data_IF_796474360855
#
_entry.id   IF_796474360855
#
_cell.length_a   1.000
_cell.length_b   1.000
_cell.length_c   1.000
_cell.angle_alpha   90.00
_cell.angle_beta   90.00
_cell.angle_gamma   90.00
#
_symmetry.space_group_name_H-M   'P 1'
#
loop_
_entity.id
_entity.type
_entity.pdbx_description
1 polymer ?
#
# COMPACT_ATOMS: atom_id res chain seq x y z
N UNK A 1 -12.05 20.37 8.35
CA UNK A 1 -11.74 19.46 9.54
C UNK A 1 -9.73 19.59 9.66
N UNK A 2 -9.64 19.60 11.07
CA UNK A 2 -7.81 18.97 11.03
C UNK A 2 -7.49 17.44 10.77
N UNK A 3 -6.79 17.07 10.36
CA UNK A 3 -6.48 15.54 10.41
C UNK A 3 -6.03 15.51 11.46
N UNK A 4 -5.88 14.23 11.43
CA UNK A 4 -5.14 13.37 12.71
C UNK A 4 -4.38 12.23 12.16
N UNK A 5 -3.14 12.36 13.43
CA UNK A 5 -2.18 11.85 12.46
C UNK A 5 -2.20 9.86 13.70
N UNK A 6 -2.84 9.46 13.23
CA UNK A 6 -2.49 7.75 14.09
C UNK A 6 -1.22 7.16 14.22
N UNK A 7 -1.17 6.35 14.82
CA UNK A 7 0.28 6.03 15.31
C UNK A 7 0.08 4.71 14.35
N UNK A 8 1.01 4.06 13.91
CA UNK A 8 1.73 3.09 12.73
C UNK A 8 2.65 2.31 13.42
N UNK A 9 2.97 1.84 14.23
CA UNK A 9 4.18 1.36 14.75
C UNK A 9 4.57 0.10 13.75
N UNK A 10 3.70 -0.68 12.56
CA UNK A 10 4.04 -1.39 12.06
C UNK A 10 4.37 -0.84 10.25
N UNK A 11 4.77 0.36 10.45
CA UNK A 11 4.70 1.24 9.00
C UNK A 11 6.57 1.54 9.03
N UNK A 12 6.68 1.53 7.83
CA UNK A 12 8.67 2.00 7.41
C UNK A 12 8.45 3.30 8.28
N UNK A 13 9.71 3.44 8.99
CA UNK A 13 9.90 4.82 9.06
C UNK A 13 9.95 5.97 7.81
N UNK A 14 9.37 6.82 7.87
CA UNK A 14 8.84 7.56 6.83
C UNK A 14 10.67 8.96 7.25
N UNK A 15 11.22 8.46 5.96
CA UNK A 15 13.04 9.13 5.69
C UNK A 15 12.18 10.71 4.96
N UNK A 16 11.07 11.19 4.66
CA UNK A 16 10.83 12.36 4.00
C UNK A 16 9.87 12.71 4.48
N UNK A 17 9.01 14.47 4.44
CA UNK A 17 8.60 15.00 5.21
C UNK A 17 6.73 14.19 5.27
N UNK A 18 6.70 13.25 5.20
CA UNK A 18 4.91 12.48 5.13
C UNK A 18 4.89 11.67 6.35
N UNK A 19 3.44 11.72 6.72
CA UNK A 19 3.13 10.38 7.46
C UNK A 19 2.79 9.12 7.03
N UNK A 20 2.93 7.68 7.13
CA UNK A 20 2.50 6.82 6.59
C UNK A 20 0.69 6.31 6.78
N UNK A 21 0.00 7.40 7.51
CA UNK A 21 -1.24 7.38 7.86
C UNK A 21 -1.70 8.89 8.10
N UNK A 22 -3.05 9.49 7.25
CA UNK A 22 -3.62 10.58 8.26
C UNK A 22 -5.03 10.32 7.87
N UNK A 23 -5.45 10.33 8.55
CA UNK A 23 -7.33 10.64 9.28
C UNK A 23 -7.97 11.76 9.19
N UNK A 24 -9.02 11.49 7.99
CA UNK A 24 -10.24 13.00 8.00
C UNK A 24 -11.59 12.30 8.12
N UNK A 25 -12.69 12.81 8.58
CA UNK A 25 -14.20 12.47 8.17
C UNK A 25 -14.52 11.00 8.15
N UNK A 26 -13.96 10.12 9.15
CA UNK A 26 -13.78 8.56 9.00
C UNK A 26 -13.35 8.05 7.49
N UNK A 27 -12.59 8.95 7.07
CA UNK A 27 -11.82 8.24 6.54
C UNK A 27 -10.19 8.21 6.89
N UNK A 28 -9.10 6.97 6.55
CA UNK A 28 -7.80 6.58 6.74
C UNK A 28 -7.13 6.43 5.40
N UNK A 29 -6.15 7.88 4.84
CA UNK A 29 -5.24 7.42 4.08
C UNK A 29 -3.86 6.83 4.11
N UNK A 30 -3.62 5.75 3.60
CA UNK A 30 -2.66 5.51 3.96
C UNK A 30 -1.42 6.12 2.55
N UNK A 31 -0.33 6.35 2.87
CA UNK A 31 0.55 6.82 2.05
C UNK A 31 1.20 5.69 1.03
N UNK A 32 1.75 5.91 -0.51
CA UNK A 32 1.94 4.99 -0.79
C UNK A 32 3.70 3.92 -0.48
N UNK A 33 3.13 2.35 -0.64
CA UNK A 33 3.38 1.45 -0.15
C UNK A 33 4.34 0.70 -1.07
N UNK A 34 5.74 0.86 -1.09
CA UNK A 34 6.58 -0.24 -2.05
C UNK A 34 7.34 -1.21 -1.46
N UNK A 35 8.02 -2.12 -1.74
CA UNK A 35 7.98 -4.05 -1.75
C UNK A 35 9.80 -3.89 -0.65
N UNK A 36 8.87 -3.14 0.37
CA UNK A 36 10.73 -2.87 1.74
C UNK A 36 9.54 -3.42 2.70
N UNK A 37 10.68 -4.29 3.09
CA UNK A 37 10.39 -4.92 4.55
C UNK A 37 10.54 -4.04 5.71
N UNK A 38 9.72 -3.65 6.63
CA UNK A 38 9.70 -2.82 8.08
C UNK A 38 10.63 -3.01 8.86
N UNK A 39 10.64 -4.12 9.18
CA UNK A 39 11.23 -4.84 10.31
C UNK A 39 12.95 -5.20 9.86
N UNK A 40 12.95 -5.63 8.81
CA UNK A 40 14.65 -5.67 8.13
C UNK A 40 15.40 -4.33 7.70
N UNK A 41 14.57 -3.56 7.01
CA UNK A 41 14.73 -2.64 5.90
C UNK A 41 14.99 -3.04 4.90
N UNK A 42 15.14 -4.61 4.48
CA UNK A 42 15.74 -5.02 3.26
C UNK A 42 14.15 -5.37 2.34
N UNK A 43 14.69 -4.92 1.01
CA UNK A 43 13.91 -4.86 -0.42
C UNK A 43 13.59 -6.26 -0.31
N UNK A 44 12.20 -6.85 -1.00
CA UNK A 44 11.95 -7.62 -1.01
C UNK A 44 12.64 -7.94 -2.77
N UNK A 45 12.61 -9.43 -3.18
CA UNK A 45 13.33 -9.71 -4.71
C UNK A 45 13.44 -8.79 -5.80
N UNK A 46 14.06 -8.68 -7.11
CA UNK A 46 13.74 -7.48 -8.11
C UNK A 46 12.94 -8.84 -9.24
N UNK A 47 10.93 -9.13 -8.41
CA UNK A 47 10.84 -9.83 -9.00
C UNK A 47 9.10 -9.11 -8.52
N UNK A 48 8.22 -8.41 -9.21
CA UNK A 48 6.87 -7.79 -9.07
C UNK A 48 6.24 -8.51 -8.39
N UNK A 49 6.07 -9.77 -8.61
CA UNK A 49 5.12 -10.65 -7.63
C UNK A 49 5.66 -10.63 -6.01
N UNK A 50 6.81 -10.68 -6.01
CA UNK A 50 6.97 -11.02 -4.18
C UNK A 50 7.11 -9.28 -4.09
N UNK A 51 7.44 -8.40 -4.56
CA UNK A 51 6.86 -6.89 -3.97
C UNK A 51 5.71 -6.50 -3.92
N UNK A 52 4.86 -7.17 -5.15
CA UNK A 52 3.34 -6.63 -4.94
C UNK A 52 2.80 -7.60 -3.28
N UNK A 53 3.66 -8.84 -2.69
CA UNK A 53 3.18 -9.60 -1.39
C UNK A 53 3.37 -8.59 -0.69
N UNK A 54 4.99 -8.43 -0.67
CA UNK A 54 5.39 -7.42 0.46
C UNK A 54 5.16 -6.07 0.86
N UNK A 55 4.22 -5.39 -0.73
CA UNK A 55 3.52 -4.52 -0.79
C UNK A 55 2.05 -4.64 0.04
N UNK A 56 1.27 -5.42 -0.17
CA UNK A 56 0.35 -5.29 0.72
C UNK A 56 0.16 -6.18 2.16
N UNK A 57 1.25 -6.75 2.21
CA UNK A 57 1.50 -7.14 4.21
C UNK A 57 1.66 -5.67 4.59
N UNK A 58 2.40 -4.80 3.92
CA UNK A 58 2.64 -3.55 4.48
C UNK A 58 1.42 -3.52 5.08
N UNK A 59 0.59 -2.82 3.84
CA UNK A 59 -0.85 -2.12 4.28
C UNK A 59 -1.66 -2.90 5.30
N UNK A 60 -1.62 -4.17 5.05
CA UNK A 60 -2.56 -4.94 6.16
C UNK A 60 -1.57 -4.31 7.57
N UNK A 61 -0.47 -5.03 7.80
CA UNK A 61 0.15 -4.27 8.33
C UNK A 61 0.01 -3.13 9.67
N UNK A 62 -0.76 -1.85 8.74
CA UNK A 62 -0.75 -1.02 8.95
C UNK A 62 -1.86 -0.53 9.94
N UNK A 63 -3.16 -1.10 8.66
CA UNK A 63 -4.31 -1.16 8.79
C UNK A 63 -4.63 -1.55 10.07
N UNK A 64 -3.69 -2.56 9.98
CA UNK A 64 -4.03 -3.59 11.45
C UNK A 64 -3.86 -2.59 12.91
N UNK A 65 -2.82 -2.17 12.68
CA UNK A 65 -2.66 -0.95 14.18
C UNK A 65 -3.50 0.14 14.22
N UNK A 66 -4.42 0.49 12.88
CA UNK A 66 -5.37 1.62 13.49
C UNK A 66 -7.18 0.49 13.60
N UNK A 67 -6.83 -1.43 13.91
CA UNK A 67 -8.15 -1.55 13.84
C UNK A 67 -8.75 -1.40 12.50
N UNK A 68 -7.94 -1.84 11.88
CA UNK A 68 -8.91 -2.09 9.70
C UNK A 68 -8.54 -3.13 9.78
N UNK A 69 -8.68 -3.67 8.80
CA UNK A 69 -8.33 -4.72 7.77
C UNK A 69 -8.48 -4.33 6.40
N UNK A 70 -8.22 -5.09 5.21
CA UNK A 70 -8.19 -5.52 3.81
C UNK A 70 -10.13 -5.10 3.48
N UNK A 71 -10.83 -5.53 4.30
CA UNK A 71 -12.11 -4.74 3.34
C UNK A 71 -12.56 -3.56 3.75
N UNK A 72 -11.93 -3.14 4.64
CA UNK A 72 -12.22 -1.69 5.16
C UNK A 72 -11.52 -0.59 4.01
N UNK A 73 -10.62 -1.13 3.20
CA UNK A 73 -10.28 -0.34 1.88
C UNK A 73 -11.37 -0.26 0.87
N UNK A 74 -11.41 1.23 0.70
CA UNK A 74 -12.70 1.50 -0.14
C UNK A 74 -12.16 2.52 -1.30
N UNK A 75 -10.89 2.42 -1.65
CA UNK A 75 -10.31 2.76 -3.17
C UNK A 75 -8.40 2.72 -3.08
N UNK A 76 -8.19 2.25 -4.13
CA UNK A 76 -6.66 1.59 -4.31
C UNK A 76 -5.96 2.51 -5.23
N UNK A 77 -5.10 3.00 -5.32
CA UNK A 77 -4.19 3.40 -6.80
C UNK A 77 -2.42 2.45 -6.74
N UNK A 78 -2.58 1.78 -7.70
CA UNK A 78 -1.34 0.84 -7.88
C UNK A 78 -0.83 1.85 -9.10
N UNK A 79 0.67 1.92 -8.94
CA UNK A 79 1.72 2.13 -9.65
C UNK A 79 2.59 1.28 -9.87
N UNK A 80 2.76 1.43 -11.19
CA UNK A 80 3.66 0.20 -12.02
C UNK A 80 4.97 1.13 -12.70
N UNK A 81 6.23 0.29 -12.51
CA UNK A 81 7.62 0.45 -13.27
C UNK A 81 7.33 0.36 -14.20
N UNK A 82 6.26 -0.97 -14.77
CA UNK A 82 6.15 -1.60 -16.00
C UNK A 82 4.55 -2.13 -16.58
N UNK A 83 3.80 -1.53 -16.99
CA UNK A 83 2.30 -1.61 -17.42
C UNK A 83 2.24 -3.50 -17.84
N UNK A 84 3.23 -4.02 -17.99
CA UNK A 84 2.93 -5.69 -18.42
C UNK A 84 2.94 -6.28 -17.68
N UNK A 85 3.16 -5.79 -16.10
CA UNK A 85 3.21 -6.52 -15.01
C UNK A 85 2.24 -6.40 -14.46
N UNK A 86 1.12 -5.88 -14.98
CA UNK A 86 -0.30 -5.89 -14.68
C UNK A 86 -1.76 -7.34 -14.31
N UNK A 87 -1.04 -7.74 -15.18
CA UNK A 87 -1.61 -9.42 -14.72
C UNK A 87 -0.81 -10.06 -13.71
N UNK A 88 0.44 -10.00 -13.20
CA UNK A 88 1.01 -10.49 -11.74
C UNK A 88 0.57 -9.95 -10.67
N UNK A 89 0.14 -8.14 -10.87
CA UNK A 89 0.42 -7.68 -9.38
C UNK A 89 -1.28 -8.08 -9.61
N UNK A 90 -2.04 -8.10 -10.34
CA UNK A 90 -3.48 -8.63 -10.28
C UNK A 90 -3.90 -9.93 -9.51
N UNK A 91 -3.04 -10.81 -10.13
CA UNK A 91 -2.78 -12.65 -9.06
C UNK A 91 -2.77 -11.59 -7.64
N UNK A 92 -1.74 -11.09 -6.75
CA UNK A 92 -1.42 -10.90 -5.97
C UNK A 92 -2.49 -10.42 -5.32
N UNK A 93 -2.53 -8.92 -5.76
CA UNK A 93 -3.84 -8.31 -4.67
C UNK A 93 -5.19 -8.28 -5.20
N UNK A 94 -5.50 -9.62 -5.82
CA UNK A 94 -6.64 -10.70 -5.45
C UNK A 94 -6.71 -11.49 -4.33
N UNK A 95 -5.53 -11.93 -4.43
CA UNK A 95 -5.68 -12.86 -2.80
C UNK A 95 -5.57 -12.75 -1.90
N UNK A 96 -5.87 -11.11 -1.11
CA UNK A 96 -5.78 -10.63 -0.27
C UNK A 96 -7.08 -10.24 -0.13
N UNK A 97 -8.13 -10.53 -0.77
CA UNK A 97 -9.19 -9.60 -0.67
C UNK A 97 -10.47 -11.13 -1.03
N UNK A 98 -11.57 -11.34 0.15
CA UNK A 98 -12.82 -12.29 0.08
C UNK A 98 -13.99 -12.00 -0.61
N UNK A 99 -13.83 -10.64 -0.59
CA UNK A 99 -15.31 -10.35 -0.57
C UNK A 99 -15.15 -8.73 -2.17
N UNK A 100 -16.34 -8.02 -2.25
CA UNK A 100 -16.14 -7.32 -3.18
C UNK A 100 -15.00 -6.41 -3.37
N UNK A 101 -14.60 -6.40 -4.73
CA UNK A 101 -13.16 -5.68 -4.29
C UNK A 101 -13.21 -3.56 -4.41
N UNK A 102 -12.47 -2.99 -3.70
CA UNK A 102 -12.24 -1.87 -3.39
C UNK A 102 -12.86 -1.15 -5.04
N UNK A 103 -12.98 0.46 -5.20
CA UNK A 103 -12.41 0.78 -6.87
C UNK A 103 -11.20 0.88 -6.79
N UNK A 104 -10.59 0.86 -8.10
CA UNK A 104 -9.16 1.24 -7.89
C UNK A 104 -8.66 1.99 -9.22
N UNK A 105 -7.47 2.30 -9.34
CA UNK A 105 -7.07 2.59 -10.61
C UNK A 105 -5.47 1.89 -10.82
N UNK A 106 -5.11 1.79 -11.62
CA UNK A 106 -3.27 1.35 -12.07
C UNK A 106 -3.24 1.82 -13.35
N UNK A 107 -1.98 2.61 -13.49
CA UNK A 107 -1.21 3.30 -14.13
C UNK A 107 0.28 2.89 -14.22
N UNK A 108 1.08 3.41 -15.27
CA UNK A 108 2.51 2.87 -15.42
C UNK A 108 2.76 4.30 -14.88
N UNK A 109 3.90 4.58 -14.22
CA UNK A 109 4.33 5.70 -13.60
C UNK A 109 5.77 5.54 -14.01
N UNK A 110 6.02 7.15 -14.42
CA UNK A 110 7.70 7.18 -15.14
C UNK A 110 8.82 6.83 -14.18
N UNK A 111 8.61 6.88 -13.14
CA UNK A 111 9.63 5.99 -11.92
C UNK A 111 9.16 5.94 -11.04
N UNK A 112 9.80 5.12 -10.33
CA UNK A 112 9.02 4.57 -8.86
C UNK A 112 10.56 5.48 -7.85
N UNK A 113 10.39 5.62 -7.02
CA UNK A 113 11.01 5.64 -5.75
C UNK A 113 12.59 4.93 -5.22
N UNK A 114 13.65 4.92 -5.76
CA UNK A 114 14.67 3.36 -5.18
C UNK A 114 14.67 2.40 -6.54
N UNK A 115 13.60 2.57 -7.62
CA UNK A 115 13.48 1.44 -8.88
C UNK A 115 12.32 0.47 -8.04
N UNK A 116 11.50 0.29 -7.55
CA UNK A 116 10.79 -0.42 -7.03
C UNK A 116 9.86 -0.61 -8.13
N UNK A 117 9.53 -2.22 -8.45
CA UNK A 117 8.52 -2.16 -9.47
C UNK A 117 7.06 -2.08 -9.00
N UNK A 118 6.47 -1.64 -8.06
CA UNK A 118 5.01 -1.43 -7.48
C UNK A 118 5.21 -1.04 -6.15
N UNK A 119 4.36 0.32 -6.38
CA UNK A 119 3.90 1.14 -5.43
C UNK A 119 1.80 1.22 -5.04
N UNK A 120 1.82 1.01 -4.24
CA UNK A 120 0.86 0.84 -3.51
C UNK A 120 0.23 2.00 -2.76
N UNK A 121 -1.24 2.73 -3.05
CA UNK A 121 -1.81 3.47 -2.09
C UNK A 121 -2.98 2.76 -1.75
N UNK A 122 -3.26 3.00 -0.57
CA UNK A 122 -5.24 2.97 0.01
C UNK A 122 -5.99 3.99 0.70
N UNK A 123 -6.89 4.15 0.16
CA UNK A 123 -7.90 4.96 1.35
C UNK A 123 -8.56 3.81 1.75
N UNK A 124 -8.77 3.61 3.53
CA UNK A 124 -9.64 2.78 3.99
C UNK A 124 -10.66 3.62 4.98
N UNK A 125 -11.99 3.02 5.58
CA UNK A 125 -13.36 3.87 5.90
C UNK A 125 -13.49 2.81 7.56
N UNK A 126 -13.38 3.84 8.20
CA UNK A 126 -13.76 3.48 9.55
C UNK A 126 -15.21 3.14 9.60
#
# INVERSE_FOLDING_TARGET
>A
MPKTIPETPSAPKSLAPYSPAAEAAGLVFLAGQVGLDPKTGERAPDDVTAQAHQVMANIGAVLGDLGLGYDDIVKTNIFLADIDDFNAVNEVYASYFDGPYPARTTVQAGALPAAFLVEIEVVAAR
#
